data_IF_475392848871
#
_entry.id   IF_475392848871
#
_cell.length_a   1.000
_cell.length_b   1.000
_cell.length_c   1.000
_cell.angle_alpha   90.00
_cell.angle_beta   90.00
_cell.angle_gamma   90.00
#
_symmetry.space_group_name_H-M   'P 1'
#
loop_
_entity.id
_entity.type
_entity.pdbx_description
1 polymer ?
#
# COMPACT_ATOMS: atom_id res chain seq x y z
N UNK A 1 -0.38 -3.15 -8.50
CA UNK A 1 -0.09 -2.18 -9.43
C UNK A 1 1.04 -1.75 -9.76
N UNK A 2 1.49 -1.24 -10.80
CA UNK A 2 3.12 -1.04 -10.99
C UNK A 2 3.71 0.20 -10.67
N UNK A 3 3.07 1.03 -9.54
CA UNK A 3 3.23 2.25 -9.45
C UNK A 3 2.76 3.63 -10.45
N UNK A 4 2.16 3.24 -11.23
CA UNK A 4 1.49 4.16 -11.69
C UNK A 4 0.76 4.98 -11.62
N UNK A 5 0.80 6.04 -10.69
CA UNK A 5 -0.03 6.86 -10.16
C UNK A 5 -0.58 7.82 -10.67
N UNK A 6 -1.33 8.68 -10.26
CA UNK A 6 -2.15 9.84 -11.04
C UNK A 6 -1.32 10.69 -12.06
N UNK A 7 -2.14 10.45 -13.61
CA UNK A 7 -1.63 10.66 -15.31
C UNK A 7 -1.12 12.31 -14.99
N UNK A 8 -1.48 12.80 -13.55
CA UNK A 8 -0.75 14.36 -13.76
C UNK A 8 0.52 14.58 -13.31
N UNK A 9 0.68 13.40 -12.04
CA UNK A 9 1.77 13.80 -11.11
C UNK A 9 2.21 12.28 -10.48
N UNK A 10 2.08 11.20 -10.82
CA UNK A 10 2.40 9.97 -10.64
C UNK A 10 2.40 9.59 -9.34
N UNK A 11 1.65 9.86 -8.44
CA UNK A 11 1.68 9.87 -6.69
C UNK A 11 0.61 8.89 -6.41
N UNK A 12 1.34 7.68 -5.91
CA UNK A 12 0.60 6.70 -5.51
C UNK A 12 0.07 6.46 -3.95
N UNK A 13 0.95 7.41 -3.36
CA UNK A 13 0.77 7.45 -1.85
C UNK A 13 -0.69 8.06 -1.60
N UNK A 14 -1.55 7.33 -0.84
CA UNK A 14 -2.77 8.32 -0.21
C UNK A 14 -4.28 7.99 -1.14
N UNK A 15 -3.99 6.46 -2.00
CA UNK A 15 -5.01 6.36 -2.94
C UNK A 15 -6.18 5.59 -1.98
N UNK A 16 -7.54 5.56 -2.21
CA UNK A 16 -8.39 4.95 -1.48
C UNK A 16 -8.27 3.66 -2.46
N UNK A 17 -8.51 2.86 -1.56
CA UNK A 17 -8.67 1.18 -1.81
C UNK A 17 -9.55 0.26 -1.21
N UNK A 18 -10.43 0.17 -2.27
CA UNK A 18 -11.20 -1.36 -1.61
C UNK A 18 -10.90 -2.97 -2.25
N UNK A 19 -10.63 -3.38 -0.92
CA UNK A 19 -10.08 -4.69 -1.14
C UNK A 19 -11.31 -5.96 -0.88
N UNK A 20 -11.46 -6.96 -2.09
CA UNK A 20 -12.69 -7.93 -1.83
C UNK A 20 -12.33 -8.98 -1.75
N UNK A 21 -12.78 -9.97 -0.84
CA UNK A 21 -12.26 -11.47 -0.88
C UNK A 21 -11.62 -11.59 0.27
N UNK A 22 -11.00 -13.07 0.11
CA UNK A 22 -10.65 -13.44 2.04
C UNK A 22 -9.90 -14.50 1.61
N UNK A 23 -8.87 -14.49 0.44
CA UNK A 23 -7.62 -15.05 0.13
C UNK A 23 -7.49 -16.28 0.62
N UNK A 24 -8.68 -16.98 0.69
CA UNK A 24 -8.25 -18.33 1.31
C UNK A 24 -8.71 -18.29 2.91
N UNK A 25 -9.32 -17.28 3.50
CA UNK A 25 -9.02 -16.90 5.07
C UNK A 25 -7.63 -16.72 5.96
N UNK A 26 -7.17 -15.50 4.25
CA UNK A 26 -6.07 -15.45 5.21
C UNK A 26 -6.12 -13.83 5.45
N UNK A 27 -7.16 -12.90 4.29
CA UNK A 27 -7.65 -11.79 4.58
C UNK A 27 -8.99 -11.27 5.68
N UNK A 28 -8.64 -10.79 6.20
CA UNK A 28 -10.01 -9.99 7.47
C UNK A 28 -10.82 -9.05 6.31
N UNK A 29 -12.01 -9.37 6.20
CA UNK A 29 -13.04 -8.75 5.54
C UNK A 29 -13.92 -7.42 6.18
N UNK A 30 -14.70 -6.84 5.61
CA UNK A 30 -15.37 -5.96 5.98
C UNK A 30 -14.46 -4.40 6.82
N UNK A 31 -13.18 -4.67 7.11
CA UNK A 31 -12.46 -3.64 7.40
C UNK A 31 -12.07 -2.09 6.72
N UNK A 32 -12.32 -0.91 7.38
CA UNK A 32 -11.52 0.15 6.68
C UNK A 32 -10.18 0.68 7.13
N UNK A 33 -9.64 0.62 6.47
CA UNK A 33 -8.28 0.74 7.12
C UNK A 33 -7.67 1.92 5.74
N UNK A 34 -7.54 3.01 6.65
CA UNK A 34 -7.16 4.17 6.25
C UNK A 34 -5.55 4.17 6.21
N UNK A 35 -4.88 3.48 5.40
CA UNK A 35 -3.42 3.19 4.79
C UNK A 35 -2.61 5.02 4.68
N UNK A 36 -3.32 6.04 4.56
CA UNK A 36 -2.64 7.67 4.52
C UNK A 36 -2.81 8.47 5.86
N UNK A 37 -3.66 7.88 6.50
CA UNK A 37 -4.08 8.62 8.13
C UNK A 37 -2.75 9.58 8.70
N UNK A 38 -1.34 8.44 8.56
CA UNK A 38 -0.34 9.34 9.30
C UNK A 38 0.20 9.98 7.76
N UNK A 39 -0.01 9.74 6.46
CA UNK A 39 0.75 10.76 5.16
C UNK A 39 0.00 12.16 4.62
N UNK A 40 0.44 13.10 5.43
CA UNK A 40 -0.34 14.05 4.58
C UNK A 40 0.68 14.65 3.35
N UNK A 41 -0.03 15.49 2.70
CA UNK A 41 0.72 16.12 1.64
C UNK A 41 2.14 15.85 1.66
N UNK A 42 3.07 16.10 0.68
CA UNK A 42 4.50 16.01 0.50
C UNK A 42 4.99 16.78 0.29
N UNK A 43 5.89 18.20 0.35
CA UNK A 43 6.36 19.43 -0.30
C UNK A 43 7.34 18.31 -1.21
N UNK A 44 7.22 19.12 -2.73
CA UNK A 44 8.26 18.84 -3.76
C UNK A 44 9.74 19.26 -3.12
N UNK A 45 10.89 18.18 -3.05
CA UNK A 45 12.40 18.38 -2.69
C UNK A 45 13.13 19.09 -3.81
N UNK A 46 13.65 19.94 -4.71
CA UNK A 46 13.92 20.04 -5.31
C UNK A 46 13.69 19.83 -6.93
N UNK A 47 12.53 20.32 -6.45
CA UNK A 47 11.46 19.99 -7.88
C UNK A 47 10.57 18.69 -8.09
N UNK A 48 11.43 17.72 -7.12
CA UNK A 48 10.88 15.66 -7.43
C UNK A 48 9.83 16.00 -6.20
N UNK A 49 8.80 14.92 -6.57
CA UNK A 49 7.80 14.64 -5.75
C UNK A 49 9.25 13.74 -4.98
N UNK A 50 8.82 13.08 -3.42
CA UNK A 50 9.63 12.87 -2.38
C UNK A 50 8.40 12.03 -1.88
N UNK A 51 8.71 10.91 -1.31
CA UNK A 51 8.43 9.64 -0.56
C UNK A 51 7.62 10.49 0.53
N UNK A 52 6.07 9.95 1.08
CA UNK A 52 5.53 10.32 1.65
C UNK A 52 6.35 10.27 3.46
N UNK A 53 7.07 11.28 4.08
CA UNK A 53 7.42 11.48 5.42
C UNK A 53 6.59 10.29 5.99
N UNK A 54 5.59 9.88 6.02
CA UNK A 54 4.30 9.19 7.06
C UNK A 54 3.36 8.72 6.05
N UNK A 55 2.85 7.32 6.70
CA UNK A 55 1.98 6.75 5.83
C UNK A 55 2.57 5.42 5.26
N UNK A 56 1.35 4.23 5.21
CA UNK A 56 1.96 2.89 4.99
C UNK A 56 1.73 2.86 3.51
N UNK A 57 3.34 2.44 2.56
CA UNK A 57 3.42 2.48 1.27
C UNK A 57 2.28 2.05 0.78
N UNK A 58 1.41 2.17 -0.32
CA UNK A 58 0.97 1.44 -1.51
C UNK A 58 1.47 -0.35 -1.47
N UNK A 59 2.66 -0.46 -1.62
CA UNK A 59 3.28 -1.41 -1.90
C UNK A 59 3.34 -2.61 -0.40
N UNK A 60 3.48 -2.20 0.54
CA UNK A 60 2.99 -2.84 1.75
C UNK A 60 1.17 -3.52 1.62
N UNK A 61 0.66 -2.81 0.99
CA UNK A 61 -0.57 -3.42 0.87
C UNK A 61 -0.69 -4.95 0.11
N UNK A 62 0.01 -4.65 -1.51
CA UNK A 62 0.57 -5.87 -2.48
C UNK A 62 1.43 -6.94 -2.18
N UNK A 63 2.43 -6.25 -1.36
CA UNK A 63 3.09 -7.59 -0.76
C UNK A 63 2.21 -8.57 0.49
N UNK A 64 0.92 -7.91 1.02
CA UNK A 64 0.29 -8.54 2.01
C UNK A 64 -0.43 -9.56 1.06
N UNK A 65 -1.16 -8.88 0.60
CA UNK A 65 -1.87 -9.80 -0.99
C UNK A 65 -0.86 -11.19 -1.41
N UNK A 66 0.04 -11.03 -1.43
CA UNK A 66 1.40 -11.61 -2.62
C UNK A 66 1.48 -13.17 -1.30
N UNK A 67 1.81 -12.65 -0.06
CA UNK A 67 1.96 -13.28 1.01
C UNK A 67 0.55 -14.01 1.18
N UNK A 68 -0.43 -13.61 1.32
CA UNK A 68 -2.05 -14.18 2.25
C UNK A 68 -2.44 -15.16 0.41
N UNK A 69 -1.77 -15.09 -0.53
CA UNK A 69 -2.13 -15.53 -1.70
C UNK A 69 -1.28 -16.93 -1.94
N UNK A 70 -0.34 -17.12 -0.59
CA UNK A 70 0.72 -17.91 -0.68
C UNK A 70 2.12 -17.73 -1.62
N UNK A 71 2.57 -17.05 -2.03
CA UNK A 71 3.47 -16.43 -2.73
C UNK A 71 4.60 -16.08 -1.96
N UNK A 72 5.44 -16.99 -1.59
CA UNK A 72 7.14 -16.41 -1.10
C UNK A 72 7.68 -14.87 -1.71
N UNK A 73 7.26 -14.09 -1.38
CA UNK A 73 8.07 -12.83 -1.75
C UNK A 73 7.94 -12.34 -0.27
N UNK A 74 9.39 -11.71 0.21
CA UNK A 74 9.83 -10.95 0.93
C UNK A 74 10.04 -9.83 0.78
N UNK A 75 9.92 -9.30 -0.40
CA UNK A 75 9.80 -7.46 -0.91
C UNK A 75 9.00 -7.34 -2.02
N UNK A 76 8.54 -6.61 -2.30
CA UNK A 76 7.83 -5.98 -3.65
C UNK A 76 8.34 -4.43 -3.61
N UNK A 77 8.67 -4.53 -4.54
CA UNK A 77 9.10 -2.71 -5.02
C UNK A 77 9.84 -2.22 -3.56
N UNK A 78 9.27 -1.21 -2.80
CA UNK A 78 9.78 -0.51 -1.65
C UNK A 78 9.44 -0.93 -0.47
N UNK A 79 8.62 -1.96 -0.32
CA UNK A 79 7.87 -2.76 0.71
C UNK A 79 8.79 -3.73 1.20
N UNK A 80 8.93 -3.98 2.51
CA UNK A 80 9.70 -4.58 3.33
C UNK A 80 8.52 -5.55 4.06
N UNK A 81 7.25 -4.92 4.35
CA UNK A 81 6.72 -4.90 5.62
C UNK A 81 4.97 -5.22 4.79
N UNK A 82 4.37 -5.58 5.58
CA UNK A 82 2.90 -5.83 5.72
C UNK A 82 2.16 -5.23 6.22
N UNK A 83 1.29 -5.10 5.94
CA UNK A 83 -0.59 -4.80 6.98
C UNK A 83 -1.08 -5.26 7.26
N UNK A 84 -0.58 -5.72 8.83
CA UNK A 84 -1.16 -6.27 9.51
C UNK A 84 -2.50 -6.51 10.06
N UNK A 85 -2.83 -5.53 9.90
CA UNK A 85 -4.52 -5.26 10.59
C UNK A 85 -5.29 -5.72 9.34
N UNK A 86 -4.73 -6.42 7.98
CA UNK A 86 -5.39 -6.91 6.73
C UNK A 86 -5.64 -8.17 7.08
N UNK A 87 -4.57 -9.38 8.51
CA UNK A 87 -4.57 -10.71 8.26
C UNK A 87 -5.47 -11.07 8.96
N UNK A 88 -5.17 -12.42 9.21
CA UNK A 88 -6.06 -13.14 10.20
C UNK A 88 -4.84 -13.82 10.86
#
# INVERSE_FOLDING_TARGET
>A
GSGLGDGATHQYSALPIVVAGSAGGKILNGKHVNLSETSGPVAKKNGKYVDPEQGLPLANLWLTQMQALGLKADRYADSTSVVKQLLV
#
